data_IF_774370086642
#
_entry.id   IF_774370086642
#
_cell.length_a   1.000
_cell.length_b   1.000
_cell.length_c   1.000
_cell.angle_alpha   90.00
_cell.angle_beta   90.00
_cell.angle_gamma   90.00
#
_symmetry.space_group_name_H-M   'P 1'
#
loop_
_entity.id
_entity.type
_entity.pdbx_description
1 polymer ?
#
# COMPACT_ATOMS: atom_id res chain seq x y z
N UNK A 1 26.13 -12.56 7.19
CA UNK A 1 25.17 -11.91 7.62
C UNK A 1 24.55 -12.65 8.29
N UNK A 2 24.26 -12.00 9.36
CA UNK A 2 23.10 -13.53 10.36
C UNK A 2 21.78 -13.07 9.74
N UNK A 3 20.92 -14.22 9.82
CA UNK A 3 19.30 -14.39 9.21
C UNK A 3 18.82 -13.79 10.33
N UNK A 4 18.37 -12.32 10.10
CA UNK A 4 17.46 -12.27 11.54
C UNK A 4 15.68 -13.34 11.06
N UNK A 5 15.42 -13.94 12.39
CA UNK A 5 14.06 -14.37 12.58
C UNK A 5 13.51 -13.34 11.21
N UNK A 6 12.13 -14.42 11.23
CA UNK A 6 11.13 -13.66 10.43
C UNK A 6 10.48 -11.97 10.68
N UNK A 7 10.65 -11.30 10.48
CA UNK A 7 10.26 -9.84 10.98
C UNK A 7 8.99 -9.85 10.85
N UNK A 8 7.49 -9.58 11.94
CA UNK A 8 6.74 -9.50 11.28
C UNK A 8 6.09 -7.89 11.65
N UNK A 9 7.16 -6.80 10.78
CA UNK A 9 6.92 -5.88 10.62
C UNK A 9 6.31 -5.27 9.35
N UNK A 10 6.13 -4.08 8.98
CA UNK A 10 5.42 -3.59 7.91
C UNK A 10 6.72 -3.04 6.79
N UNK A 11 7.85 -2.49 7.89
CA UNK A 11 8.96 -2.04 7.23
C UNK A 11 9.34 -1.24 8.39
N UNK A 12 11.36 -0.97 7.92
CA UNK A 12 11.68 -0.84 6.78
C UNK A 12 12.34 -3.07 7.35
N UNK A 13 11.90 -3.50 6.24
CA UNK A 13 12.81 -4.90 5.93
C UNK A 13 13.85 -5.12 4.68
N UNK A 14 14.40 -6.47 4.71
CA UNK A 14 15.39 -7.15 4.08
C UNK A 14 14.74 -7.04 2.54
N UNK A 15 15.21 -6.46 1.51
CA UNK A 15 14.60 -6.51 -0.11
C UNK A 15 15.38 -7.86 -0.24
N UNK A 16 14.93 -9.38 -1.39
CA UNK A 16 16.14 -9.81 -1.82
C UNK A 16 16.73 -9.67 -2.85
N UNK A 17 17.86 -10.26 -3.62
CA UNK A 17 18.68 -9.05 -4.38
C UNK A 17 18.12 -9.83 -6.15
N UNK A 18 17.42 -10.52 -5.83
CA UNK A 18 16.06 -10.97 -7.37
C UNK A 18 15.54 -9.96 -7.00
N UNK A 19 14.58 -9.01 -6.45
CA UNK A 19 13.83 -7.47 -6.68
C UNK A 19 15.15 -6.59 -6.60
N UNK A 20 15.95 -6.26 -5.54
CA UNK A 20 16.99 -5.43 -6.20
C UNK A 20 17.31 -5.30 -7.66
N UNK A 21 17.59 -6.30 -7.97
CA UNK A 21 17.93 -6.40 -9.53
C UNK A 21 17.02 -5.65 -10.92
N UNK A 22 15.61 -5.94 -10.25
CA UNK A 22 14.18 -5.82 -11.07
C UNK A 22 14.29 -4.22 -11.36
N UNK A 23 14.83 -3.39 -9.93
CA UNK A 23 14.49 -1.86 -9.55
C UNK A 23 15.59 -1.61 -10.22
N UNK A 24 16.54 -2.34 -10.47
CA UNK A 24 17.24 -1.26 -11.75
C UNK A 24 17.25 -1.57 -13.40
N UNK A 25 16.04 -1.97 -13.65
CA UNK A 25 15.44 -2.19 -15.16
C UNK A 25 14.80 -1.45 -15.33
N UNK A 26 15.51 -0.37 -16.33
CA UNK A 26 14.51 0.56 -17.30
C UNK A 26 13.45 0.06 -17.94
N UNK A 27 12.37 0.13 -17.20
CA UNK A 27 10.93 0.06 -18.14
C UNK A 27 10.47 1.36 -18.84
N UNK A 28 10.95 2.22 -19.12
CA UNK A 28 10.31 3.21 -19.62
C UNK A 28 9.67 4.11 -18.98
N UNK A 29 8.87 5.39 -19.79
CA UNK A 29 7.85 5.99 -19.21
C UNK A 29 6.42 5.76 -19.39
N UNK A 30 6.52 5.74 -17.75
CA UNK A 30 4.87 5.26 -17.23
C UNK A 30 3.39 6.45 -18.43
N UNK A 31 4.09 7.36 -18.50
CA UNK A 31 2.89 8.05 -19.40
C UNK A 31 2.64 7.45 -20.84
N UNK A 32 3.75 6.78 -21.64
CA UNK A 32 4.26 7.31 -22.61
C UNK A 32 4.47 5.79 -23.28
N UNK A 33 4.78 4.70 -22.61
CA UNK A 33 5.56 3.26 -23.36
C UNK A 33 4.27 2.00 -22.94
N UNK A 34 4.18 1.44 -24.09
CA UNK A 34 3.12 0.13 -23.82
C UNK A 34 4.27 -1.04 -23.04
N UNK A 35 5.24 -0.90 -22.94
CA UNK A 35 5.71 -1.81 -21.75
C UNK A 35 5.62 -1.25 -20.62
N UNK A 36 5.85 -0.55 -20.33
CA UNK A 36 5.24 0.32 -18.81
C UNK A 36 3.56 0.10 -18.36
N UNK A 37 3.02 0.22 -19.35
CA UNK A 37 1.68 -0.34 -19.05
C UNK A 37 0.95 -1.69 -18.96
N UNK A 38 1.80 -2.27 -19.83
CA UNK A 38 1.91 -4.03 -20.01
C UNK A 38 2.04 -4.39 -18.20
N UNK A 39 3.23 -3.98 -17.87
CA UNK A 39 3.81 -4.13 -16.72
C UNK A 39 2.78 -3.71 -15.56
N UNK A 40 2.37 -2.54 -15.90
CA UNK A 40 0.97 -1.93 -15.03
C UNK A 40 -0.07 -3.25 -14.34
N UNK A 41 -0.53 -3.36 -16.00
CA UNK A 41 -1.50 -4.17 -15.74
C UNK A 41 -1.80 -5.62 -15.29
N UNK A 42 -0.37 -6.20 -15.51
CA UNK A 42 -0.09 -7.27 -15.18
C UNK A 42 0.02 -7.23 -13.75
N UNK A 43 0.82 -6.44 -12.96
CA UNK A 43 0.70 -6.35 -12.11
C UNK A 43 0.05 -6.17 -11.21
N UNK A 44 -1.00 -5.60 -11.80
CA UNK A 44 -2.46 -5.27 -10.79
C UNK A 44 -3.31 -6.71 -11.09
N UNK A 45 -3.45 -7.43 -11.92
CA UNK A 45 -3.67 -9.04 -12.00
C UNK A 45 -3.17 -9.57 -11.07
N UNK A 46 -2.27 -9.74 -10.88
CA UNK A 46 -1.02 -10.34 -9.96
C UNK A 46 -1.82 -10.33 -8.41
N UNK A 47 -2.59 -8.52 -7.96
CA UNK A 47 -2.46 -8.32 -6.98
C UNK A 47 -3.58 -8.36 -6.51
N UNK A 48 -4.79 -8.43 -7.75
CA UNK A 48 -6.27 -9.15 -7.67
C UNK A 48 -6.30 -10.40 -7.69
N UNK A 49 -4.93 -11.61 -7.82
CA UNK A 49 -5.34 -12.78 -7.45
C UNK A 49 -4.42 -13.27 -6.51
N UNK A 50 -3.74 -12.42 -5.91
CA UNK A 50 -3.59 -12.11 -4.17
C UNK A 50 -4.19 -11.79 -3.10
N UNK A 51 -5.29 -11.09 -3.67
CA UNK A 51 -6.25 -10.64 -2.76
C UNK A 51 -7.38 -11.03 -3.20
N UNK A 52 -7.95 -12.26 -3.75
CA UNK A 52 -9.06 -13.02 -4.33
C UNK A 52 -10.27 -11.94 -4.18
N UNK A 53 -9.91 -10.91 -5.32
CA UNK A 53 -10.73 -9.94 -5.68
C UNK A 53 -11.01 -9.95 -7.26
N UNK A 54 -11.71 -8.92 -7.44
CA UNK A 54 -12.10 -8.59 -8.94
C UNK A 54 -12.14 -7.03 -9.50
N UNK A 55 -11.85 -5.87 -8.03
CA UNK A 55 -11.96 -5.10 -8.02
C UNK A 55 -10.76 -4.50 -8.49
N UNK A 56 -10.63 -3.11 -8.72
CA UNK A 56 -9.43 -2.60 -9.42
C UNK A 56 -8.49 -2.64 -8.06
N UNK A 57 -7.52 -2.30 -8.55
CA UNK A 57 -6.47 -2.18 -7.07
C UNK A 57 -5.41 -1.03 -7.72
N UNK A 58 -5.24 -0.13 -7.35
CA UNK A 58 -4.63 1.04 -6.94
C UNK A 58 -3.15 0.71 -6.65
N UNK A 59 -2.71 1.12 -7.64
CA UNK A 59 -1.12 0.78 -7.39
C UNK A 59 -0.41 2.63 -7.21
N UNK A 60 -0.31 3.23 -5.66
CA UNK A 60 0.11 4.33 -5.62
C UNK A 60 2.02 4.16 -5.45
N UNK A 61 2.64 5.16 -5.96
CA UNK A 61 4.13 5.41 -5.51
C UNK A 61 3.98 6.27 -4.18
N UNK A 62 4.65 5.58 -3.53
CA UNK A 62 5.09 7.00 -2.25
C UNK A 62 5.24 6.27 -1.10
N UNK A 63 5.02 7.04 0.32
CA UNK A 63 5.51 6.55 1.70
C UNK A 63 4.36 5.62 2.10
N UNK A 64 4.16 4.55 1.78
CA UNK A 64 2.88 3.67 2.73
C UNK A 64 2.00 4.65 3.66
N UNK A 65 2.07 5.07 4.30
CA UNK A 65 1.28 6.22 5.11
C UNK A 65 0.29 7.68 4.52
N UNK A 66 0.94 7.25 3.20
CA UNK A 66 0.51 8.57 2.69
C UNK A 66 -0.36 7.51 1.47
N UNK A 67 -0.35 6.53 1.31
CA UNK A 67 -1.49 5.64 0.68
C UNK A 67 -2.56 4.95 1.52
N UNK A 68 -2.27 5.07 2.83
CA UNK A 68 -3.18 4.16 4.20
C UNK A 68 -4.21 5.77 3.97
N UNK A 69 -3.96 7.01 4.31
CA UNK A 69 -4.17 8.46 3.74
C UNK A 69 -5.20 8.92 3.08
N UNK A 70 -4.46 8.14 1.61
CA UNK A 70 -5.46 8.18 0.40
C UNK A 70 -6.32 6.81 0.40
N UNK A 71 -6.13 6.44 0.74
CA UNK A 71 -7.52 4.99 0.99
C UNK A 71 -8.45 5.63 1.78
N UNK A 72 -8.58 6.30 3.10
CA UNK A 72 -8.95 6.95 4.07
C UNK A 72 -9.95 7.86 3.56
N UNK A 73 -9.07 8.80 2.94
CA UNK A 73 -9.74 10.08 2.40
C UNK A 73 -10.91 9.81 1.02
N UNK A 74 -10.44 8.79 0.54
CA UNK A 74 -11.47 8.34 -0.43
C UNK A 74 -12.59 7.66 -0.56
N UNK A 75 -12.31 7.00 0.73
CA UNK A 75 -13.91 5.98 1.23
C UNK A 75 -14.43 6.71 2.00
N UNK A 76 -14.00 7.72 3.43
CA UNK A 76 -14.74 8.39 4.42
C UNK A 76 -14.98 10.04 4.08
N UNK A 77 -16.29 9.85 4.91
CA UNK A 77 -16.61 11.74 4.90
C UNK A 77 -16.86 11.71 6.29
N UNK A 78 -16.79 13.42 6.68
CA UNK A 78 -17.18 13.95 8.17
C UNK A 78 -17.96 13.32 8.14
N UNK A 79 -18.31 12.73 10.08
CA UNK A 79 -19.48 11.94 10.38
C UNK A 79 -19.83 10.41 10.64
N UNK A 80 -18.96 10.45 9.45
CA UNK A 80 -18.88 8.67 9.36
C UNK A 80 -18.20 7.74 10.65
N UNK A 81 -18.85 6.68 10.96
CA UNK A 81 -18.33 5.88 12.36
C UNK A 81 -17.38 5.06 11.56
N UNK A 82 -16.13 4.60 12.16
CA UNK A 82 -14.89 4.32 12.10
C UNK A 82 -14.70 3.20 13.17
N UNK A 83 -14.31 2.02 12.75
CA UNK A 83 -13.94 1.01 14.28
C UNK A 83 -12.66 0.87 14.10
N UNK A 84 -11.72 1.30 14.59
CA UNK A 84 -10.30 1.28 14.30
C UNK A 84 -9.76 -0.81 15.19
N UNK A 85 -9.03 -1.56 14.57
CA UNK A 85 -8.24 -2.21 15.25
C UNK A 85 -7.06 -2.11 15.27
N UNK A 86 -6.53 -2.16 16.55
CA UNK A 86 -4.90 -1.30 16.77
C UNK A 86 -4.32 -2.49 17.57
N UNK A 87 -3.27 -2.87 17.26
CA UNK A 87 -1.75 -3.74 17.96
C UNK A 87 -0.85 -2.18 18.20
N UNK A 88 -0.97 -1.42 17.75
CA UNK A 88 0.57 -0.52 17.76
C UNK A 88 0.13 0.56 17.19
N UNK A 89 1.57 1.22 16.75
CA UNK A 89 1.53 2.76 16.21
C UNK A 89 1.09 2.83 15.16
N UNK A 90 1.06 2.09 14.20
CA UNK A 90 0.41 1.97 12.84
C UNK A 90 -1.23 2.07 12.94
N UNK A 91 -1.74 0.97 13.58
CA UNK A 91 -3.55 1.34 13.64
C UNK A 91 -3.81 2.31 14.19
N UNK A 92 -3.31 3.18 15.63
CA UNK A 92 -3.52 4.26 16.39
C UNK A 92 -3.25 5.15 15.39
N UNK A 93 -2.48 5.76 14.42
CA UNK A 93 -1.84 6.56 13.14
C UNK A 93 -3.38 6.25 12.25
N UNK A 94 -3.73 5.12 12.48
CA UNK A 94 -5.41 5.08 11.25
C UNK A 94 -6.21 5.67 11.83
N UNK A 95 -6.62 5.71 13.61
CA UNK A 95 -7.81 6.66 14.25
C UNK A 95 -7.43 7.86 14.05
N UNK A 96 -6.15 8.10 14.25
CA UNK A 96 -5.77 9.99 14.30
C UNK A 96 -6.41 10.06 12.78
N UNK A 97 -5.90 9.86 11.55
CA UNK A 97 -6.39 10.00 10.11
C UNK A 97 -8.04 10.46 10.42
N UNK A 98 -8.63 9.09 10.88
CA UNK A 98 -10.35 8.72 10.79
C UNK A 98 -10.63 10.12 11.08
N UNK A 99 -10.03 10.30 12.36
CA UNK A 99 -10.60 11.54 13.21
C UNK A 99 -10.19 13.08 12.92
N UNK A 100 -8.95 12.87 11.59
CA UNK A 100 -8.32 14.33 11.56
C UNK A 100 -9.92 14.55 9.99
N UNK A 101 -9.77 13.53 9.65
CA UNK A 101 -11.04 13.69 8.46
C UNK A 101 -12.66 13.98 9.29
N UNK A 102 -12.63 13.77 10.37
CA UNK A 102 -13.68 14.42 10.74
C UNK A 102 -14.95 12.93 11.32
N UNK A 103 -14.39 11.42 11.06
CA UNK A 103 -14.91 10.32 11.08
C UNK A 103 -15.28 10.53 13.06
N UNK A 104 -16.30 9.54 13.37
CA UNK A 104 -16.46 9.30 14.85
C UNK A 104 -15.31 7.73 14.92
N UNK A 105 -14.40 8.05 16.01
CA UNK A 105 -13.83 6.64 16.22
C UNK A 105 -14.42 5.56 17.46
N UNK A 106 -14.38 4.61 17.16
CA UNK A 106 -14.17 3.25 18.05
C UNK A 106 -13.44 2.11 17.91
#
# INVERSE_FOLDING_TARGET
MEKYLIPLVPGPVAVPQEILKVAATNFGSADFEPEYLALYKDTEKLLQKMMETRNRVVIQTGEGMLVLWTALKSTLKPGDRVLVLSTGLFGEGFGDMAKALGCEIR
#
